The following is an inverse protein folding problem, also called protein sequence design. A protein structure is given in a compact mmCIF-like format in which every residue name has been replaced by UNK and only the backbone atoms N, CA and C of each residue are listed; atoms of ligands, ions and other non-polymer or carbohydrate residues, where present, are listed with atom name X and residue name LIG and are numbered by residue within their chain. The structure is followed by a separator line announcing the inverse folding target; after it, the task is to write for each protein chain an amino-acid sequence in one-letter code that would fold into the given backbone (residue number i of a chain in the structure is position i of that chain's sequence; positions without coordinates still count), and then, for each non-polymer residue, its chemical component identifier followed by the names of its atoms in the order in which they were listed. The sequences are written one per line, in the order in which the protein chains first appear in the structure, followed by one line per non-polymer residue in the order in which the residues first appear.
data_IF_043234872340
#
_entry.id   IF_043234872340
#
_cell.length_a   1.000
_cell.length_b   1.000
_cell.length_c   1.000
_cell.angle_alpha   90.00
_cell.angle_beta   90.00
_cell.angle_gamma   90.00
#
_symmetry.space_group_name_H-M   'P 1'
#
loop_
_entity.id
_entity.type
_entity.pdbx_description
1 polymer ?
#
# COMPACT_ATOMS: atom_id res chain seq x y z
N UNK A 1 -24.24 -37.09 -44.59
CA UNK A 1 -25.25 -37.04 -44.19
C UNK A 1 -25.06 -36.11 -42.55
N UNK A 2 -25.14 -35.62 -42.23
CA UNK A 2 -25.39 -35.31 -40.97
C UNK A 2 -26.44 -36.00 -39.50
N UNK A 3 -25.87 -36.48 -38.60
CA UNK A 3 -26.53 -37.26 -37.69
C UNK A 3 -27.88 -35.88 -37.26
N UNK A 4 -28.98 -36.49 -37.29
CA UNK A 4 -29.82 -35.29 -36.62
C UNK A 4 -29.80 -35.01 -35.06
N UNK A 5 -30.06 -33.67 -34.87
CA UNK A 5 -29.76 -33.27 -33.41
C UNK A 5 -30.88 -33.78 -32.54
N UNK A 6 -30.23 -34.39 -31.34
CA UNK A 6 -31.20 -34.84 -30.47
C UNK A 6 -31.63 -33.95 -29.51
N UNK A 7 -32.38 -33.47 -29.73
CA UNK A 7 -33.05 -32.08 -28.43
C UNK A 7 -33.67 -32.67 -27.09
N UNK A 8 -34.02 -33.73 -27.10
CA UNK A 8 -34.29 -34.64 -25.36
C UNK A 8 -33.61 -34.51 -24.88
N UNK A 9 -32.20 -35.42 -25.14
CA UNK A 9 -30.67 -35.63 -25.12
C UNK A 9 -30.55 -34.41 -24.26
N UNK A 10 -30.25 -33.55 -25.25
CA UNK A 10 -29.49 -32.33 -24.52
C UNK A 10 -30.15 -31.58 -23.68
N UNK A 11 -31.72 -31.51 -23.56
CA UNK A 11 -32.54 -31.16 -22.44
C UNK A 11 -32.43 -31.70 -21.00
N UNK A 12 -31.89 -32.99 -21.26
CA UNK A 12 -31.68 -34.02 -20.15
C UNK A 12 -30.44 -33.53 -20.25
N UNK A 13 -29.18 -33.62 -20.49
CA UNK A 13 -28.34 -33.09 -20.08
C UNK A 13 -27.84 -31.81 -19.61
N UNK A 14 -28.71 -30.68 -19.75
CA UNK A 14 -28.73 -29.56 -19.35
C UNK A 14 -29.71 -29.39 -18.17
N UNK A 15 -30.68 -30.32 -17.35
CA UNK A 15 -31.38 -30.49 -16.22
C UNK A 15 -30.43 -31.32 -14.91
N UNK A 16 -29.63 -31.84 -16.01
CA UNK A 16 -28.74 -32.35 -14.81
C UNK A 16 -27.41 -31.53 -14.19
N UNK A 17 -27.00 -30.95 -15.50
CA UNK A 17 -26.03 -29.71 -15.10
C UNK A 17 -26.44 -28.60 -14.07
N UNK A 18 -27.87 -28.20 -14.33
CA UNK A 18 -28.65 -27.22 -13.37
C UNK A 18 -29.22 -27.51 -11.94
N UNK A 19 -29.02 -29.05 -11.56
CA UNK A 19 -29.27 -29.95 -10.65
C UNK A 19 -27.98 -30.07 -9.81
N UNK A 20 -26.76 -30.03 -10.62
CA UNK A 20 -25.51 -30.19 -10.19
C UNK A 20 -24.82 -28.84 -9.58
N UNK A 21 -25.25 -27.77 -10.33
CA UNK A 21 -24.88 -26.34 -9.79
C UNK A 21 -25.79 -25.77 -9.00
N UNK A 22 -26.87 -26.60 -8.51
CA UNK A 22 -27.60 -26.07 -7.10
C UNK A 22 -27.19 -26.99 -5.80
N UNK A 23 -26.88 -28.23 -6.55
CA UNK A 23 -25.99 -28.94 -5.10
C UNK A 23 -24.89 -28.70 -4.64
N UNK A 24 -23.91 -27.95 -5.67
CA UNK A 24 -22.29 -27.22 -5.58
C UNK A 24 -22.89 -25.81 -4.72
N UNK A 25 -24.02 -25.16 -5.22
CA UNK A 25 -24.52 -23.79 -4.65
C UNK A 25 -24.68 -24.09 -3.25
N UNK A 26 -25.58 -25.26 -2.60
CA UNK A 26 -26.22 -25.13 -1.10
C UNK A 26 -24.75 -25.75 -0.89
N UNK A 27 -23.59 -26.80 -0.96
CA UNK A 27 -22.81 -26.77 -0.63
C UNK A 27 -21.64 -25.98 -0.10
N UNK A 28 -21.69 -24.85 -1.40
CA UNK A 28 -20.98 -23.94 -0.99
C UNK A 28 -21.40 -22.87 0.44
N UNK A 29 -22.90 -22.75 0.42
CA UNK A 29 -23.88 -21.84 1.64
C UNK A 29 -23.37 -22.55 2.72
N UNK A 30 -23.37 -24.05 2.73
CA UNK A 30 -22.80 -24.83 3.68
C UNK A 30 -21.48 -24.76 4.41
N UNK A 31 -20.43 -24.59 3.72
CA UNK A 31 -18.69 -24.06 4.28
C UNK A 31 -18.58 -22.80 4.56
N UNK A 32 -19.63 -22.32 4.13
CA UNK A 32 -19.53 -20.59 4.05
C UNK A 32 -20.00 -20.52 5.74
N UNK A 33 -21.29 -21.24 6.01
CA UNK A 33 -21.59 -21.43 7.48
C UNK A 33 -20.85 -21.93 8.37
N UNK A 34 -20.09 -22.78 8.16
CA UNK A 34 -19.23 -23.03 8.78
C UNK A 34 -18.04 -22.63 9.25
N UNK A 35 -17.36 -21.69 8.27
CA UNK A 35 -16.71 -20.87 7.95
C UNK A 35 -16.83 -19.76 9.12
N UNK A 36 -18.49 -19.29 8.99
CA UNK A 36 -18.53 -18.28 9.69
C UNK A 36 -18.96 -18.69 11.14
N UNK A 37 -18.68 -19.67 11.79
CA UNK A 37 -19.26 -20.14 12.99
C UNK A 37 -17.59 -20.28 13.62
N UNK A 38 -16.91 -20.77 13.35
CA UNK A 38 -15.57 -21.32 13.60
C UNK A 38 -14.42 -20.41 13.44
N UNK A 39 -14.24 -19.37 12.48
CA UNK A 39 -13.42 -18.72 12.58
C UNK A 39 -13.88 -17.73 13.43
N UNK A 40 -12.72 -17.41 14.46
CA UNK A 40 -12.54 -16.80 16.03
C UNK A 40 -13.10 -15.80 15.43
N UNK A 41 -14.10 -14.52 16.34
CA UNK A 41 -14.73 -13.25 15.98
C UNK A 41 -13.90 -12.61 17.52
N UNK A 42 -12.99 -11.61 16.94
CA UNK A 42 -12.23 -10.48 18.29
C UNK A 42 -13.15 -9.40 18.54
N UNK A 43 -13.42 -9.92 19.93
CA UNK A 43 -14.25 -9.05 20.44
C UNK A 43 -13.88 -7.28 20.30
N UNK A 44 -12.44 -7.32 19.80
CA UNK A 44 -12.14 -5.66 19.84
C UNK A 44 -12.47 -5.66 17.81
N UNK A 45 -13.10 -4.95 17.26
CA UNK A 45 -13.62 -4.78 16.04
C UNK A 45 -12.10 -4.40 15.34
N UNK A 46 -10.87 -3.85 16.08
CA UNK A 46 -9.46 -3.46 15.38
C UNK A 46 -8.44 -4.84 15.08
N UNK A 47 -8.78 -5.79 16.00
CA UNK A 47 -7.98 -7.24 16.10
C UNK A 47 -8.77 -7.68 15.16
N UNK A 48 -10.44 -7.68 14.67
CA UNK A 48 -11.11 -8.25 13.74
C UNK A 48 -10.84 -7.80 12.67
N UNK A 49 -10.69 -6.26 12.16
CA UNK A 49 -10.56 -5.85 11.59
C UNK A 49 -8.69 -6.16 10.21
N UNK A 50 -7.93 -6.50 11.81
CA UNK A 50 -6.46 -7.03 11.59
C UNK A 50 -6.43 -8.24 11.14
N UNK A 51 -7.19 -9.39 11.74
CA UNK A 51 -7.41 -10.61 11.09
C UNK A 51 -7.69 -11.08 9.66
N UNK A 52 -8.82 -10.00 9.44
CA UNK A 52 -9.32 -10.48 8.16
C UNK A 52 -8.47 -9.94 6.99
N UNK A 53 -7.48 -8.59 7.35
CA UNK A 53 -6.99 -8.11 6.00
C UNK A 53 -6.01 -9.44 6.43
N UNK A 54 -5.02 -9.90 7.21
CA UNK A 54 -3.60 -10.44 6.91
C UNK A 54 -4.32 -11.94 6.55
N UNK A 55 -5.81 -12.24 6.58
CA UNK A 55 -5.96 -13.50 6.02
C UNK A 55 -6.48 -13.47 4.02
N UNK A 56 -7.26 -12.27 4.14
CA UNK A 56 -7.07 -11.92 2.13
C UNK A 56 -5.56 -12.67 2.05
N UNK A 57 -4.58 -11.78 2.38
CA UNK A 57 -3.38 -12.17 1.86
C UNK A 57 -2.71 -13.94 1.81
N UNK A 58 -3.09 -13.90 2.95
CA UNK A 58 -2.39 -15.68 3.96
C UNK A 58 -3.76 -16.69 3.33
N UNK A 59 -4.71 -16.97 3.28
CA UNK A 59 -5.55 -18.05 3.04
C UNK A 59 -6.60 -17.60 2.02
N UNK A 60 -6.42 -17.96 0.69
CA UNK A 60 -6.80 -17.22 -0.13
C UNK A 60 -8.34 -17.90 -0.41
N UNK A 61 -8.46 -19.24 0.04
CA UNK A 61 -9.56 -20.41 -0.24
C UNK A 61 -10.84 -19.64 0.69
N UNK A 62 -10.38 -18.66 1.98
CA UNK A 62 -11.01 -17.67 2.80
C UNK A 62 -12.08 -17.08 1.62
N UNK A 63 -13.54 -17.00 1.48
CA UNK A 63 -14.23 -15.63 0.60
C UNK A 63 -14.02 -14.65 1.10
N UNK A 64 -13.98 -13.86 0.60
CA UNK A 64 -13.62 -12.11 0.40
C UNK A 64 -15.00 -11.52 1.10
N UNK A 65 -16.44 -11.95 0.75
CA UNK A 65 -17.21 -11.91 1.53
C UNK A 65 -17.61 -11.86 3.23
N UNK A 66 -16.73 -13.10 3.21
CA UNK A 66 -16.51 -13.88 5.00
C UNK A 66 -15.69 -12.68 5.79
N UNK A 67 -14.42 -12.11 5.46
CA UNK A 67 -13.50 -11.30 5.93
C UNK A 67 -13.88 -10.18 5.94
N UNK A 68 -14.91 -9.49 4.55
CA UNK A 68 -15.54 -8.31 4.21
C UNK A 68 -16.29 -7.94 5.77
N UNK A 69 -17.48 -9.05 5.85
CA UNK A 69 -18.03 -9.23 7.13
C UNK A 69 -17.23 -9.19 8.16
N UNK A 70 -16.48 -9.87 8.68
CA UNK A 70 -15.59 -10.18 9.84
C UNK A 70 -14.95 -8.22 10.00
N UNK A 71 -14.17 -7.96 9.00
CA UNK A 71 -13.42 -6.83 9.21
C UNK A 71 -14.34 -5.46 9.89
N UNK A 72 -15.58 -5.87 8.84
CA UNK A 72 -16.98 -4.47 8.68
C UNK A 72 -17.96 -4.36 9.64
N UNK A 73 -18.44 -5.71 10.39
CA UNK A 73 -19.72 -5.90 10.97
C UNK A 73 -20.80 -5.89 10.32
N UNK A 74 -20.81 -5.28 8.61
CA UNK A 74 -21.69 -5.43 7.92
C UNK A 74 -21.93 -6.86 7.13
N UNK A 75 -22.71 -6.97 6.22
CA UNK A 75 -23.33 -8.24 5.72
C UNK A 75 -23.27 -7.93 4.31
N UNK A 76 -23.12 -8.99 3.38
CA UNK A 76 -23.44 -9.21 1.95
C UNK A 76 -22.45 -7.66 1.30
N UNK A 77 -22.92 -7.76 0.44
CA UNK A 77 -22.24 -6.04 -0.76
C UNK A 77 -21.84 -5.43 0.05
N UNK A 78 -22.64 -4.67 0.92
CA UNK A 78 -22.44 -3.37 2.01
C UNK A 78 -20.76 -3.72 2.61
N UNK A 79 -20.73 -5.19 3.50
CA UNK A 79 -19.47 -5.42 3.96
C UNK A 79 -18.07 -5.71 2.61
N UNK A 80 -18.14 -6.15 1.33
CA UNK A 80 -16.93 -5.81 0.58
C UNK A 80 -17.41 -4.68 0.05
N UNK A 81 -18.11 -4.08 -0.40
CA UNK A 81 -17.78 -2.21 -0.75
C UNK A 81 -17.00 -1.70 0.31
N UNK A 82 -17.49 -1.74 1.53
CA UNK A 82 -16.52 -0.98 2.34
C UNK A 82 -15.07 -2.05 3.12
N UNK A 83 -15.00 -3.06 2.86
CA UNK A 83 -13.78 -3.82 3.08
C UNK A 83 -13.06 -3.47 2.12
N UNK A 84 -13.46 -3.70 0.90
CA UNK A 84 -12.67 -3.41 -0.68
C UNK A 84 -12.46 -2.19 -0.52
N UNK A 85 -12.97 -1.00 0.08
CA UNK A 85 -12.61 0.90 -0.20
C UNK A 85 -11.11 0.42 0.91
N UNK A 86 -11.67 0.23 2.01
CA UNK A 86 -10.40 0.05 2.89
C UNK A 86 -9.40 -0.06 2.55
N UNK A 87 -9.60 -1.27 1.93
CA UNK A 87 -8.00 -2.22 1.50
C UNK A 87 -7.68 -1.44 0.33
N UNK A 88 -8.25 -0.96 -0.80
CA UNK A 88 -7.96 0.40 -1.81
C UNK A 88 -7.50 1.55 -1.32
N UNK A 89 -8.37 1.94 -0.35
CA UNK A 89 -7.83 3.15 0.31
C UNK A 89 -6.19 2.81 1.31
N UNK A 90 -6.04 1.95 1.36
CA UNK A 90 -4.43 2.11 1.75
C UNK A 90 -3.30 2.52 0.65
N UNK A 91 -3.91 2.69 -0.50
CA UNK A 91 -3.34 3.76 -1.43
C UNK A 91 -3.40 5.39 -1.06
N UNK A 92 -4.07 5.45 0.02
CA UNK A 92 -4.82 7.05 0.04
C UNK A 92 -4.96 7.27 1.94
N UNK A 93 -4.04 7.92 2.45
CA UNK A 93 -3.88 7.93 4.16
C UNK A 93 -4.93 9.25 4.47
N UNK A 94 -6.52 8.61 4.66
CA UNK A 94 -7.62 9.92 4.48
C UNK A 94 -8.54 9.67 6.04
N UNK A 95 -8.11 10.19 6.67
CA UNK A 95 -9.13 10.97 7.37
C UNK A 95 -9.73 12.23 6.56
N UNK A 96 -11.14 12.40 6.48
CA UNK A 96 -11.55 13.40 5.95
C UNK A 96 -11.27 14.76 5.59
N UNK A 97 -10.42 15.14 4.25
CA UNK A 97 -10.72 16.60 3.72
C UNK A 97 -10.26 17.99 4.20
N UNK A 98 -10.49 18.04 5.74
CA UNK A 98 -10.31 18.36 7.09
C UNK A 98 -8.79 18.27 7.69
N UNK A 99 -8.28 17.24 7.88
CA UNK A 99 -7.25 16.97 8.60
C UNK A 99 -5.54 16.69 7.90
N UNK A 100 -5.06 17.82 7.78
CA UNK A 100 -3.89 18.04 7.64
C UNK A 100 -3.23 18.58 9.33
N UNK A 101 -3.03 17.36 10.25
CA UNK A 101 -2.07 17.35 11.22
C UNK A 101 -1.05 15.97 11.30
N UNK A 102 -0.58 17.07 11.50
CA UNK A 102 1.40 16.90 11.62
C UNK A 102 1.63 15.30 11.60
N UNK A 103 1.13 14.79 10.36
CA UNK A 103 2.29 13.24 10.47
C UNK A 103 3.67 13.57 10.60
N UNK A 104 3.95 12.48 11.42
CA UNK A 104 5.25 12.64 11.83
C UNK A 104 6.75 13.04 10.94
N UNK A 105 7.47 13.44 10.95
CA UNK A 105 8.35 14.11 9.69
C UNK A 105 9.34 12.62 9.80
N UNK A 106 8.84 11.61 8.85
CA UNK A 106 10.01 10.51 8.64
C UNK A 106 9.05 9.28 8.28
N UNK A 107 9.27 8.56 7.77
CA UNK A 107 8.85 7.36 8.00
C UNK A 107 8.45 6.64 9.03
N UNK A 108 6.99 5.78 9.15
CA UNK A 108 6.49 5.27 10.21
C UNK A 108 7.10 4.48 10.64
N UNK A 109 7.41 4.05 12.38
CA UNK A 109 7.95 2.57 12.42
C UNK A 109 7.08 1.38 12.17
N UNK A 110 8.16 0.64 11.03
CA UNK A 110 7.41 -0.96 10.68
C UNK A 110 6.52 -1.27 11.67
N UNK A 111 5.04 -1.76 11.46
CA UNK A 111 4.28 -2.78 12.20
C UNK A 111 5.35 -4.13 12.70
N UNK A 112 4.68 -5.01 13.22
CA UNK A 112 5.53 -5.98 13.67
C UNK A 112 5.66 -7.61 12.61
N UNK A 113 4.45 -7.43 11.61
CA UNK A 113 4.50 -8.01 10.57
C UNK A 113 5.20 -7.66 9.50
N UNK A 114 5.95 -6.36 9.18
CA UNK A 114 6.37 -5.70 8.23
C UNK A 114 7.33 -6.20 8.59
N UNK A 115 8.31 -5.67 9.44
CA UNK A 115 9.23 -6.32 10.56
C UNK A 115 9.70 -7.98 10.30
N UNK A 116 9.06 -8.89 10.74
CA UNK A 116 9.05 -9.96 10.28
C UNK A 116 9.07 -10.40 8.79
N UNK A 117 8.49 -10.04 8.11
CA UNK A 117 8.52 -10.28 6.44
C UNK A 117 9.71 -9.34 5.72
N UNK A 118 10.30 -8.35 6.29
CA UNK A 118 11.21 -8.04 5.43
C UNK A 118 12.31 -8.67 6.68
N UNK A 119 12.71 -9.26 7.96
CA UNK A 119 13.81 -9.95 8.16
C UNK A 119 13.57 -11.55 7.56
N UNK A 120 12.78 -11.57 7.05
CA UNK A 120 12.95 -12.89 6.15
C UNK A 120 13.35 -13.01 4.98
N UNK A 121 13.56 -11.62 4.31
CA UNK A 121 13.93 -11.38 3.45
C UNK A 121 15.86 -10.98 3.33
N UNK A 122 16.08 -10.29 4.67
CA UNK A 122 17.04 -9.78 5.06
C UNK A 122 17.66 -11.32 5.33
N UNK A 123 17.55 -12.39 6.10
CA UNK A 123 18.30 -13.55 6.34
C UNK A 123 18.10 -14.36 5.08
N UNK A 124 17.80 -14.14 4.33
CA UNK A 124 17.63 -15.39 3.00
C UNK A 124 18.67 -14.55 1.68
N UNK A 125 19.14 -13.17 2.22
CA UNK A 125 19.70 -12.70 1.32
C UNK A 125 18.95 -11.78 -0.21
N UNK A 126 17.30 -12.07 0.07
CA UNK A 126 16.52 -11.95 -0.73
C UNK A 126 16.08 -10.12 -1.19
N UNK A 127 15.94 -9.88 -1.97
CA UNK A 127 15.03 -8.05 -2.11
C UNK A 127 13.98 -8.52 -1.73
N UNK A 128 13.14 -7.43 -1.94
CA UNK A 128 11.83 -7.04 -0.86
C UNK A 128 10.98 -5.48 -2.13
N UNK A 129 9.76 -6.07 -2.34
CA UNK A 129 9.61 -4.70 -2.65
C UNK A 129 8.25 -4.05 -1.45
N UNK A 130 8.41 -3.05 -1.42
CA UNK A 130 8.06 -2.15 -0.52
C UNK A 130 6.85 -0.81 -0.94
N UNK A 131 5.96 -0.65 -0.02
CA UNK A 131 5.63 0.44 -0.14
C UNK A 131 6.11 1.55 0.95
N UNK A 132 6.69 2.29 0.33
CA UNK A 132 7.25 3.77 1.11
C UNK A 132 6.45 4.67 1.23
N UNK A 133 5.90 5.27 2.27
CA UNK A 133 5.52 6.75 2.39
C UNK A 133 5.94 7.98 1.75
N UNK A 134 6.45 8.38 0.79
CA UNK A 134 6.88 9.74 0.33
C UNK A 134 5.39 10.71 0.73
N UNK A 135 6.17 12.11 0.47
CA UNK A 135 5.23 13.47 0.99
C UNK A 135 3.57 13.62 0.17
N UNK A 136 3.79 13.10 -0.58
CA UNK A 136 2.39 12.96 -2.10
C UNK A 136 1.68 11.10 -2.09
N UNK A 137 2.42 10.43 -0.96
CA UNK A 137 1.25 8.64 -0.95
C UNK A 137 2.40 7.51 -0.77
N UNK A 138 2.09 6.86 -0.94
CA UNK A 138 3.01 5.85 -1.23
C UNK A 138 3.74 5.03 -2.31
N UNK A 139 4.80 5.05 -2.44
CA UNK A 139 5.62 4.34 -3.94
C UNK A 139 5.69 2.88 -3.70
N UNK A 140 5.56 2.36 -4.72
CA UNK A 140 6.51 1.05 -4.40
C UNK A 140 7.92 0.64 -5.19
N UNK A 141 9.00 0.47 -4.15
CA UNK A 141 10.00 0.95 -4.22
C UNK A 141 10.78 -0.97 -3.96
N UNK A 142 11.63 -1.56 -5.21
CA UNK A 142 12.62 -2.61 -4.85
C UNK A 142 13.75 -2.22 -4.07
N UNK A 143 13.70 -2.96 -3.11
CA UNK A 143 14.60 -3.17 -2.23
C UNK A 143 15.63 -4.18 -2.16
N UNK A 144 17.13 -3.86 -2.51
CA UNK A 144 18.18 -5.15 -2.75
C UNK A 144 18.25 -5.27 -1.16
N UNK A 145 18.72 -6.69 -0.91
CA UNK A 145 19.04 -7.39 0.62
C UNK A 145 19.88 -6.37 1.54
N UNK A 146 20.52 -5.24 0.81
CA UNK A 146 21.12 -4.67 1.83
C UNK A 146 20.64 -3.09 2.00
N UNK A 147 19.63 -2.75 1.26
CA UNK A 147 18.47 -1.91 1.56
C UNK A 147 17.70 -2.41 2.62
N UNK A 148 17.12 -3.96 2.42
CA UNK A 148 16.23 -4.47 3.33
C UNK A 148 16.96 -4.00 4.86
N UNK A 149 18.09 -4.76 4.75
CA UNK A 149 18.96 -4.51 6.04
C UNK A 149 19.25 -2.89 6.68
N UNK A 150 18.88 -1.87 5.79
CA UNK A 150 19.79 -0.69 6.68
C UNK A 150 17.61 -0.12 6.96
N UNK A 151 16.53 -0.43 6.22
CA UNK A 151 15.36 -0.28 6.49
C UNK A 151 15.07 -0.69 7.71
N UNK A 152 15.45 -2.23 7.93
CA UNK A 152 14.71 -3.00 9.18
C UNK A 152 15.62 -2.26 10.72
N UNK A 153 16.94 -1.07 9.94
CA UNK A 153 17.08 -0.72 11.57
C UNK A 153 16.85 0.43 11.53
N UNK A 154 16.55 1.34 10.38
CA UNK A 154 16.21 3.12 10.22
C UNK A 154 15.45 2.88 8.84
N UNK A 155 14.24 3.03 9.07
CA UNK A 155 13.20 3.13 7.92
C UNK A 155 13.22 4.55 7.18
N UNK A 156 14.25 5.73 7.52
CA UNK A 156 14.63 6.83 6.82
C UNK A 156 16.01 6.24 6.59
N UNK A 157 16.88 5.57 6.75
CA UNK A 157 18.00 5.27 6.21
C UNK A 157 18.22 4.21 4.94
N UNK A 158 16.88 3.42 5.38
CA UNK A 158 16.70 2.55 4.12
C UNK A 158 15.56 3.15 3.32
N UNK A 159 14.42 4.21 3.39
CA UNK A 159 14.21 5.12 2.42
C UNK A 159 15.15 5.72 1.67
N UNK A 160 16.10 6.91 2.16
CA UNK A 160 17.20 7.16 1.29
C UNK A 160 18.04 6.07 0.96
N UNK A 161 18.85 5.43 1.65
CA UNK A 161 19.25 4.52 0.39
C UNK A 161 18.39 4.03 -1.17
N UNK A 162 16.91 3.64 -0.87
CA UNK A 162 16.30 3.03 -1.96
C UNK A 162 16.31 4.51 -3.09
N UNK A 163 16.33 5.42 -2.35
CA UNK A 163 16.31 6.82 -3.10
C UNK A 163 17.71 7.24 -3.83
N UNK A 164 18.75 6.43 -3.33
CA UNK A 164 20.11 7.27 -4.06
C UNK A 164 20.90 8.07 -3.33
N UNK A 165 20.31 8.76 -2.36
CA UNK A 165 20.85 9.94 -1.26
C UNK A 165 21.08 9.91 -0.17
N UNK A 166 21.58 10.68 0.40
CA UNK A 166 21.82 10.33 2.05
C UNK A 166 20.92 10.82 2.63
N UNK A 167 20.52 9.44 4.07
CA UNK A 167 20.18 9.89 5.11
C UNK A 167 19.18 11.46 5.61
N UNK A 168 20.47 12.42 5.81
CA UNK A 168 20.52 13.56 5.80
C UNK A 168 19.69 14.42 4.93
N UNK A 169 20.31 13.98 3.62
CA UNK A 169 19.87 14.67 2.46
C UNK A 169 17.99 14.64 2.60
N UNK A 170 17.60 13.06 2.51
CA UNK A 170 16.46 12.70 2.81
C UNK A 170 15.38 13.22 3.77
N UNK A 171 16.17 13.53 5.02
CA UNK A 171 15.17 14.38 6.06
C UNK A 171 15.19 15.68 5.25
N UNK A 172 16.05 16.12 5.01
CA UNK A 172 16.08 17.53 4.49
C UNK A 172 14.98 17.93 3.36
N UNK A 173 15.08 16.82 2.57
CA UNK A 173 14.00 16.73 1.63
C UNK A 173 12.42 17.03 2.05
N UNK A 174 12.09 15.49 3.04
CA UNK A 174 10.79 15.84 3.98
C UNK A 174 10.77 17.38 4.75
N UNK A 175 11.42 17.86 5.23
CA UNK A 175 11.17 18.85 5.83
C UNK A 175 11.05 20.16 5.17
N UNK A 176 11.40 20.05 3.85
CA UNK A 176 11.46 21.10 2.60
C UNK A 176 10.04 20.68 2.32
N UNK A 177 8.94 19.70 2.71
CA UNK A 177 8.02 19.09 1.85
C UNK A 177 7.96 18.60 0.21
N UNK A 178 9.40 18.61 -0.14
CA UNK A 178 10.31 18.30 -1.44
C UNK A 178 9.57 19.78 -2.30
N UNK A 179 10.28 20.75 -1.97
CA UNK A 179 10.18 22.41 -2.34
C UNK A 179 11.53 22.36 -2.63
N UNK A 180 11.87 23.16 -3.95
CA UNK A 180 13.08 23.55 -4.27
C UNK A 180 13.25 24.99 -3.46
N UNK A 181 14.19 24.91 -3.13
CA UNK A 181 14.85 26.10 -2.03
C UNK A 181 16.11 26.43 -2.90
N UNK A 182 16.02 27.83 -3.60
CA UNK A 182 16.78 28.56 -4.07
C UNK A 182 18.65 28.81 -3.14
N UNK A 183 19.30 27.85 -3.90
CA UNK A 183 20.50 27.84 -3.69
C UNK A 183 21.89 28.96 -4.20
N UNK A 184 21.26 29.92 -5.28
CA UNK A 184 22.11 31.27 -5.67
C UNK A 184 22.45 32.31 -4.45
N UNK A 185 23.75 32.79 -4.83
CA UNK A 185 24.28 33.64 -3.99
C UNK A 185 23.83 35.41 -4.30
N UNK A 186 23.51 35.74 -2.95
CA UNK A 186 23.27 36.73 -2.99
C UNK A 186 23.91 38.03 -3.08
N UNK A 187 23.87 39.07 -3.33
CA UNK A 187 24.56 40.50 -2.96
C UNK A 187 25.49 40.74 -1.51
N UNK A 188 24.84 39.68 -0.64
CA UNK A 188 25.82 39.87 0.31
C UNK A 188 26.62 38.48 0.60
N UNK A 189 26.75 37.72 -0.75
CA UNK A 189 27.53 36.37 -0.63
C UNK A 189 26.67 34.91 -0.15
N UNK A 190 25.79 35.01 0.73
CA UNK A 190 25.00 34.08 1.20
C UNK A 190 24.42 33.47 0.41
N UNK A 191 23.80 32.16 0.19
CA UNK A 191 23.11 31.28 -0.18
C UNK A 191 21.59 31.81 -0.43
N UNK A 192 20.65 32.14 -0.81
CA UNK A 192 19.30 32.71 -0.18
C UNK A 192 18.33 31.76 0.33
N UNK A 193 18.43 30.96 -0.01
CA UNK A 193 17.87 30.06 0.29
C UNK A 193 15.97 29.59 0.74
N UNK A 194 15.43 30.77 -0.33
CA UNK A 194 13.67 30.94 0.12
C UNK A 194 13.91 29.95 -0.82
N UNK A 195 12.36 29.15 -0.91
CA UNK A 195 11.18 28.57 -1.38
C UNK A 195 11.19 28.87 -3.19
N UNK A 196 11.45 28.07 -3.78
CA UNK A 196 10.45 28.67 -5.27
C UNK A 196 9.18 28.32 -5.92
N UNK A 197 8.24 29.79 -5.35
CA UNK A 197 6.84 29.18 -5.38
C UNK A 197 6.54 28.79 -7.41
N UNK A 198 5.37 27.76 -7.40
CA UNK A 198 5.11 27.03 -8.14
C UNK A 198 5.91 26.41 -8.97
N UNK A 199 7.43 26.04 -8.37
CA UNK A 199 8.33 25.04 -9.00
C UNK A 199 7.69 23.44 -8.59
N UNK A 200 7.81 22.53 -9.51
CA UNK A 200 6.82 21.48 -9.03
C UNK A 200 8.07 20.65 -8.10
N UNK A 201 7.13 19.89 -6.75
CA UNK A 201 7.90 19.37 -5.71
C UNK A 201 8.67 17.99 -7.02
N UNK A 202 10.05 17.48 -6.29
CA UNK A 202 10.64 16.55 -7.02
C UNK A 202 11.21 15.52 -6.07
N UNK A 203 11.17 14.48 -6.69
CA UNK A 203 11.66 13.11 -6.06
C UNK A 203 13.34 13.64 -5.31
N UNK A 204 13.31 13.07 -4.27
CA UNK A 204 14.68 13.21 -3.29
C UNK A 204 15.89 13.15 -3.83
N UNK A 205 16.41 12.09 -4.89
CA UNK A 205 17.19 12.11 -5.60
C UNK A 205 17.41 13.63 -6.37
N UNK A 206 16.63 14.34 -7.16
CA UNK A 206 16.19 15.09 -8.30
C UNK A 206 17.03 16.52 -7.00
N UNK A 207 16.13 16.71 -6.42
CA UNK A 207 16.03 17.69 -5.16
C UNK A 207 17.38 17.60 -4.72
N UNK A 208 18.15 16.81 -4.48
CA UNK A 208 19.38 16.99 -4.08
C UNK A 208 20.43 17.07 -5.65
N UNK A 209 20.52 16.76 -6.07
CA UNK A 209 20.84 17.45 -7.55
C UNK A 209 20.77 18.51 -7.91
N UNK A 210 19.85 19.14 -7.71
CA UNK A 210 19.19 20.25 -7.97
C UNK A 210 20.12 21.60 -6.97
N UNK A 211 20.00 20.82 -5.48
CA UNK A 211 19.92 21.92 -4.35
C UNK A 211 21.71 21.96 -4.50
N UNK A 212 22.00 20.87 -4.79
CA UNK A 212 23.72 20.73 -5.27
C UNK A 212 24.46 21.70 -6.21
N UNK A 213 23.71 22.05 -7.69
CA UNK A 213 23.75 22.98 -8.73
C UNK A 213 23.81 24.04 -8.21
N UNK A 214 23.04 24.23 -7.10
CA UNK A 214 22.83 25.80 -6.61
C UNK A 214 22.28 26.75 -7.50
N UNK A 215 20.86 26.76 -8.39
CA UNK A 215 19.53 27.47 -9.32
C UNK A 215 19.33 28.20 -7.73
N UNK A 216 18.08 29.23 -8.30
CA UNK A 216 18.56 30.27 -8.93
C UNK A 216 18.04 31.52 -8.49
N UNK A 217 18.83 32.58 -8.91
CA UNK A 217 18.73 34.13 -8.46
C UNK A 217 19.43 34.38 -9.48
N UNK A 218 19.04 36.05 -9.80
CA UNK A 218 18.16 36.85 -9.00
C UNK A 218 16.73 36.54 -8.86
N UNK A 219 16.20 35.94 -10.40
CA UNK A 219 14.41 35.50 -10.42
C UNK A 219 13.67 34.72 -10.04
N UNK A 220 14.70 33.61 -9.40
CA UNK A 220 14.01 32.03 -9.03
C UNK A 220 13.42 31.66 -10.04
N UNK A 221 13.54 31.79 -11.49
CA UNK A 221 13.86 31.20 -12.69
C UNK A 221 15.26 31.47 -13.23
N UNK A 222 16.06 32.64 -12.70
CA UNK A 222 17.34 32.40 -13.28
C UNK A 222 17.71 33.77 -13.24
#
# INVERSE_FOLDING_TARGET
MSEPFDHDAALEALAQDIQALRAAEDDLRRRKATLRTDLPRPSDPIAARRFAIAAYWTAPEVPTEILAELATGLSGGKAIYKFTREMTARDSDVPCMLCVREAPRGNPPLEPFEREILQLHADRDQSATMQIEWLWGAHSVDLTPDQVRLYLQDPDLGAAAASGVSRDDYLAWLESEGGIQCGAATQSGRRCLRSVYGAPHEEPAEWVQRRARGDYCHIHGG
#
